data_IF_005789066074
#
_entry.id   IF_005789066074
#
_cell.length_a   1.000
_cell.length_b   1.000
_cell.length_c   1.000
_cell.angle_alpha   90.00
_cell.angle_beta   90.00
_cell.angle_gamma   90.00
#
_symmetry.space_group_name_H-M   'P 1'
#
loop_
_entity.id
_entity.type
_entity.pdbx_description
1 polymer ?
#
# COMPACT_ATOMS: atom_id res chain seq x y z
N UNK A 1 -26.89 11.16 -27.97
CA UNK A 1 -25.98 10.19 -27.49
C UNK A 1 -26.56 9.31 -26.01
N UNK A 2 -25.39 10.14 -25.09
CA UNK A 2 -26.07 9.45 -23.88
C UNK A 2 -27.13 10.21 -23.08
N UNK A 3 -27.02 11.24 -22.98
CA UNK A 3 -28.43 12.21 -22.62
C UNK A 3 -29.98 11.68 -23.22
N UNK A 4 -29.63 11.13 -24.40
CA UNK A 4 -30.99 10.25 -25.04
C UNK A 4 -31.29 9.19 -24.97
N UNK A 5 -30.65 8.48 -24.29
CA UNK A 5 -30.32 6.99 -23.88
C UNK A 5 -31.15 6.80 -22.40
N UNK A 6 -30.54 7.75 -21.47
CA UNK A 6 -30.46 7.81 -20.55
C UNK A 6 -31.81 8.50 -20.24
N UNK A 7 -33.03 9.35 -21.18
CA UNK A 7 -33.99 9.45 -21.67
C UNK A 7 -35.02 8.39 -21.86
N UNK A 8 -34.56 7.61 -22.41
CA UNK A 8 -35.35 6.35 -22.88
C UNK A 8 -35.39 5.35 -22.20
N UNK A 9 -34.28 5.43 -20.64
CA UNK A 9 -33.78 4.31 -19.93
C UNK A 9 -34.53 4.93 -18.59
N UNK A 10 -35.87 5.15 -18.51
CA UNK A 10 -36.60 5.76 -17.04
C UNK A 10 -36.34 4.85 -15.82
N UNK A 11 -35.80 3.49 -16.45
CA UNK A 11 -35.70 2.61 -15.05
C UNK A 11 -34.49 2.81 -14.68
N UNK A 12 -33.54 3.82 -14.61
CA UNK A 12 -32.11 3.79 -14.47
C UNK A 12 -31.92 5.63 -13.74
N UNK A 13 -31.51 5.66 -12.63
CA UNK A 13 -31.35 7.25 -12.19
C UNK A 13 -29.55 7.45 -12.12
N UNK A 14 -29.17 7.95 -12.88
CA UNK A 14 -27.68 8.93 -12.44
C UNK A 14 -27.50 9.17 -11.09
N UNK A 15 -26.96 8.37 -10.34
CA UNK A 15 -26.31 8.96 -9.24
C UNK A 15 -25.07 9.84 -9.34
N UNK A 16 -24.16 9.81 -9.99
CA UNK A 16 -23.19 10.48 -9.76
C UNK A 16 -22.52 10.43 -11.07
N UNK A 17 -21.84 11.57 -11.57
CA UNK A 17 -20.76 11.57 -12.68
C UNK A 17 -19.26 11.49 -12.21
N UNK A 18 -18.75 10.56 -12.67
CA UNK A 18 -17.05 10.72 -12.35
C UNK A 18 -16.11 10.82 -13.26
N UNK A 19 -14.95 11.05 -12.74
CA UNK A 19 -13.67 10.67 -13.70
C UNK A 19 -12.38 10.43 -12.82
N UNK A 20 -11.51 9.57 -13.31
CA UNK A 20 -10.28 9.60 -12.12
C UNK A 20 -8.93 10.29 -13.25
N UNK A 21 -8.39 11.18 -12.15
CA UNK A 21 -6.87 11.50 -12.35
C UNK A 21 -5.90 10.97 -12.45
N UNK A 22 -5.50 10.88 -13.12
CA UNK A 22 -4.19 9.40 -13.13
C UNK A 22 -2.97 10.10 -12.85
N UNK A 23 -2.84 11.19 -12.90
CA UNK A 23 -1.34 12.32 -12.32
C UNK A 23 -1.08 12.84 -11.74
N UNK A 24 -2.22 13.18 -10.49
CA UNK A 24 -2.52 13.74 -9.96
C UNK A 24 -1.66 13.76 -8.71
N UNK A 25 -1.00 12.92 -8.23
CA UNK A 25 0.57 12.69 -7.51
C UNK A 25 1.89 12.86 -7.77
N UNK A 26 1.68 13.42 -9.77
CA UNK A 26 2.92 13.92 -10.19
C UNK A 26 3.30 15.35 -10.88
N UNK A 27 3.74 15.95 -9.58
CA UNK A 27 3.83 17.90 -9.81
C UNK A 27 4.54 17.96 -11.47
N UNK A 28 5.59 17.06 -12.02
CA UNK A 28 5.79 17.54 -13.51
C UNK A 28 4.12 17.19 -14.26
N UNK A 29 3.20 16.55 -14.02
CA UNK A 29 1.99 16.64 -14.70
C UNK A 29 1.22 16.93 -14.74
N UNK A 30 1.06 18.44 -13.83
CA UNK A 30 0.37 19.26 -13.15
C UNK A 30 -0.46 19.67 -14.45
N UNK A 31 0.05 20.48 -15.82
CA UNK A 31 -0.65 20.88 -16.81
C UNK A 31 -1.73 20.01 -17.03
N UNK A 32 -1.49 18.62 -17.17
CA UNK A 32 -2.10 17.66 -17.66
C UNK A 32 -3.30 17.54 -17.37
N UNK A 33 -3.06 17.46 -15.67
CA UNK A 33 -3.98 17.75 -14.74
C UNK A 33 -4.93 18.08 -14.50
N UNK A 34 -4.93 19.46 -14.70
CA UNK A 34 -5.41 21.20 -15.11
C UNK A 34 -6.51 20.53 -16.30
N UNK A 35 -5.82 20.28 -17.02
CA UNK A 35 -6.44 19.83 -18.91
C UNK A 35 -7.67 19.01 -18.39
N UNK A 36 -7.45 17.55 -17.76
CA UNK A 36 -8.37 16.76 -17.61
C UNK A 36 -9.66 17.46 -16.27
N UNK A 37 -9.11 17.91 -15.23
CA UNK A 37 -10.24 18.69 -14.72
C UNK A 37 -11.28 19.55 -15.28
N UNK A 38 -10.36 20.70 -16.22
CA UNK A 38 -11.25 21.43 -17.44
C UNK A 38 -12.17 20.62 -18.33
N UNK A 39 -11.59 19.80 -18.80
CA UNK A 39 -12.33 18.87 -19.62
C UNK A 39 -13.63 18.01 -18.76
N UNK A 40 -13.04 17.63 -17.45
CA UNK A 40 -14.47 16.76 -16.95
C UNK A 40 -15.60 18.20 -16.32
N UNK A 41 -15.24 19.16 -15.84
CA UNK A 41 -16.19 20.09 -15.45
C UNK A 41 -17.10 20.32 -16.95
N UNK A 42 -16.33 20.57 -18.26
CA UNK A 42 -17.47 21.32 -19.28
C UNK A 42 -18.41 19.86 -19.34
N UNK A 43 -17.41 18.83 -19.45
CA UNK A 43 -18.53 17.05 -20.05
C UNK A 43 -19.51 16.91 -18.57
N UNK A 44 -19.28 16.68 -17.71
CA UNK A 44 -20.08 16.75 -16.73
C UNK A 44 -20.99 17.18 -16.31
N UNK A 45 -20.87 19.30 -16.37
CA UNK A 45 -21.88 20.07 -16.36
C UNK A 45 -22.67 19.87 -17.19
N UNK A 46 -22.57 19.90 -18.87
CA UNK A 46 -23.65 19.78 -19.33
C UNK A 46 -23.74 18.43 -19.44
N UNK A 47 -23.82 17.14 -18.82
CA UNK A 47 -24.63 16.21 -18.91
C UNK A 47 -25.81 16.52 -17.71
N UNK A 48 -24.76 16.91 -16.67
CA UNK A 48 -25.68 17.00 -15.36
C UNK A 48 -27.12 18.35 -15.80
N UNK A 49 -26.82 19.45 -16.75
CA UNK A 49 -27.63 20.13 -16.51
C UNK A 49 -29.08 19.60 -18.21
N UNK A 50 -28.35 18.21 -18.49
CA UNK A 50 -29.15 18.06 -19.25
C UNK A 50 -30.19 16.51 -18.43
N UNK A 51 -30.12 16.28 -17.03
CA UNK A 51 -31.12 15.54 -16.38
C UNK A 51 -32.04 16.59 -15.70
N UNK A 52 -33.40 15.74 -15.41
CA UNK A 52 -34.46 16.48 -14.81
C UNK A 52 -34.12 16.34 -13.10
N UNK A 53 -33.36 16.12 -12.43
CA UNK A 53 -32.76 15.91 -11.07
C UNK A 53 -31.34 16.19 -11.01
N UNK A 54 -30.97 16.47 -9.41
CA UNK A 54 -29.68 16.82 -9.52
C UNK A 54 -28.98 15.31 -9.24
N UNK A 55 -27.39 15.97 -10.14
CA UNK A 55 -26.57 14.77 -10.04
C UNK A 55 -24.97 14.65 -9.32
N UNK A 56 -24.06 14.23 -8.15
CA UNK A 56 -22.87 14.61 -8.56
C UNK A 56 -22.42 14.45 -9.07
N UNK A 57 -20.97 15.59 -8.98
CA UNK A 57 -19.78 15.23 -9.77
C UNK A 57 -18.56 15.14 -8.93
N UNK A 58 -17.93 14.38 -9.04
CA UNK A 58 -16.43 14.07 -8.56
C UNK A 58 -15.43 13.30 -9.50
N UNK A 59 -13.83 13.93 -9.00
CA UNK A 59 -12.50 13.36 -9.69
C UNK A 59 -11.69 13.43 -8.67
N UNK A 60 -11.79 14.15 -7.72
CA UNK A 60 -10.63 14.52 -6.65
C UNK A 60 -10.17 12.09 -6.27
N UNK A 61 -9.24 12.12 -6.25
CA UNK A 61 -8.70 11.18 -5.21
C UNK A 61 -7.62 11.85 -4.13
N UNK A 62 -7.09 11.06 -3.36
CA UNK A 62 -6.00 11.34 -2.22
C UNK A 62 -5.26 12.61 -2.68
N UNK A 63 -4.55 12.59 -3.66
CA UNK A 63 -3.71 13.61 -4.44
C UNK A 63 -4.06 14.33 -4.64
N UNK A 64 -5.20 14.61 -5.65
CA UNK A 64 -5.99 16.19 -5.98
C UNK A 64 -6.57 16.47 -4.67
N UNK A 65 -7.22 16.12 -3.71
CA UNK A 65 -7.98 16.63 -2.07
C UNK A 65 -6.76 17.60 -2.06
N UNK A 66 -5.87 17.33 -2.27
CA UNK A 66 -4.48 17.77 -1.22
C UNK A 66 -3.76 19.31 -2.41
N UNK A 67 -3.66 18.99 -3.74
CA UNK A 67 -3.17 19.67 -4.58
C UNK A 67 -3.83 20.65 -5.65
N UNK A 68 -5.21 19.82 -6.18
CA UNK A 68 -5.82 20.73 -6.65
C UNK A 68 -7.36 20.99 -6.14
N UNK A 69 -7.82 21.75 -5.49
CA UNK A 69 -8.69 22.19 -4.30
C UNK A 69 -10.26 22.46 -5.32
N UNK A 70 -9.94 22.45 -6.56
CA UNK A 70 -10.36 23.21 -7.71
C UNK A 70 -11.49 21.68 -8.08
N UNK A 71 -10.56 20.25 -7.84
CA UNK A 71 -11.33 19.18 -8.77
C UNK A 71 -11.94 18.56 -7.37
N UNK A 72 -12.37 19.16 -6.46
CA UNK A 72 -13.16 18.48 -5.36
C UNK A 72 -14.92 18.40 -5.80
N UNK A 73 -15.22 19.16 -6.66
CA UNK A 73 -16.79 19.40 -7.11
C UNK A 73 -17.59 19.24 -6.00
N UNK A 74 -18.67 17.43 -6.00
CA UNK A 74 -19.44 18.03 -4.94
C UNK A 74 -19.05 16.58 -3.90
N UNK A 75 -18.04 15.92 -4.56
CA UNK A 75 -17.41 15.21 -3.28
C UNK A 75 -16.28 14.51 -3.99
N UNK A 76 -15.35 13.96 -2.86
CA UNK A 76 -14.24 13.62 -2.80
C UNK A 76 -13.93 12.16 -2.65
N UNK A 77 -12.69 11.56 -3.59
CA UNK A 77 -12.52 9.81 -2.84
C UNK A 77 -11.54 9.60 -2.46
N UNK A 78 -12.09 9.71 -1.39
CA UNK A 78 -10.67 9.72 -0.47
C UNK A 78 -9.99 7.74 -0.24
N UNK A 79 -8.73 7.84 -0.90
CA UNK A 79 -8.20 6.68 -0.84
C UNK A 79 -6.99 6.32 0.38
N UNK A 80 -5.43 6.62 -0.19
CA UNK A 80 -4.34 6.37 0.56
C UNK A 80 -4.51 7.43 1.73
N UNK A 81 -4.86 8.72 1.63
CA UNK A 81 -5.03 9.29 2.67
C UNK A 81 -5.73 8.63 3.88
N UNK A 82 -6.57 7.72 3.61
CA UNK A 82 -7.51 7.19 4.84
C UNK A 82 -6.60 5.85 5.66
N UNK A 83 -5.25 5.56 5.04
CA UNK A 83 -4.23 5.04 5.45
C UNK A 83 -3.26 6.21 6.16
N UNK A 84 -3.20 7.09 6.26
CA UNK A 84 -2.02 8.16 6.62
C UNK A 84 -1.13 8.32 5.64
N UNK A 85 -1.01 7.84 4.28
CA UNK A 85 -0.35 9.09 3.86
C UNK A 85 -1.05 10.07 2.48
N UNK A 86 -0.34 11.41 2.72
CA UNK A 86 -0.29 12.24 2.45
C UNK A 86 0.49 12.07 0.67
N UNK A 87 0.45 13.65 -0.07
CA UNK A 87 1.27 13.96 -1.15
C UNK A 87 2.13 15.41 -1.06
N UNK A 88 1.99 16.19 -0.27
CA UNK A 88 2.52 17.64 -0.26
C UNK A 88 2.40 17.65 1.55
N UNK A 89 1.19 16.99 2.73
CA UNK A 89 1.51 17.18 3.91
C UNK A 89 1.34 16.16 4.53
N UNK A 90 2.30 15.10 4.04
CA UNK A 90 2.32 13.43 4.76
C UNK A 90 3.02 13.10 6.03
N UNK A 91 3.28 14.65 6.71
CA UNK A 91 3.82 14.93 8.10
C UNK A 91 2.80 14.95 9.00
N UNK A 92 2.01 15.34 8.56
CA UNK A 92 -0.10 15.79 8.70
C UNK A 92 -0.41 14.72 9.60
N UNK A 93 -0.19 13.75 8.71
CA UNK A 93 -1.22 12.32 8.31
C UNK A 93 0.09 10.97 9.00
N UNK A 94 -0.80 10.57 10.04
CA UNK A 94 -0.33 9.16 10.75
C UNK A 94 -0.81 8.15 10.19
N UNK A 95 0.27 6.53 9.93
CA UNK A 95 0.05 5.79 9.68
C UNK A 95 -0.90 5.28 10.57
N UNK A 96 -2.17 4.26 10.29
CA UNK A 96 -3.34 3.84 10.79
C UNK A 96 -3.29 2.29 11.01
N UNK A 97 -2.55 1.79 10.30
CA UNK A 97 -1.78 0.35 9.81
C UNK A 97 -0.83 -0.57 10.23
N UNK A 98 -0.78 -1.40 11.30
CA UNK A 98 0.47 -1.94 11.59
C UNK A 98 0.48 -3.64 11.08
N UNK A 99 0.99 -4.09 10.71
CA UNK A 99 1.14 -5.69 10.50
C UNK A 99 2.27 -5.82 11.08
N UNK A 100 1.41 -6.95 12.22
CA UNK A 100 2.53 -7.86 12.71
C UNK A 100 2.14 -9.43 12.88
N UNK A 101 3.12 -10.02 13.21
CA UNK A 101 3.21 -11.21 13.26
C UNK A 101 4.10 -12.03 15.08
N UNK A 102 4.64 -13.24 14.78
CA UNK A 102 4.98 -13.35 15.91
C UNK A 102 6.06 -14.54 15.66
N UNK A 103 7.45 -14.56 16.54
CA UNK A 103 8.62 -15.68 16.33
C UNK A 103 7.36 -16.87 16.66
N UNK A 104 7.80 -17.78 16.03
CA UNK A 104 7.08 -19.13 16.24
C UNK A 104 8.36 -20.24 16.88
N UNK A 105 9.69 -20.33 16.16
CA UNK A 105 10.47 -20.76 16.42
C UNK A 105 11.87 -20.07 16.77
N UNK A 106 12.84 -20.58 17.26
CA UNK A 106 14.26 -19.87 17.34
C UNK A 106 15.32 -21.42 16.90
N UNK A 107 16.29 -20.97 16.24
CA UNK A 107 17.51 -21.89 15.94
C UNK A 107 18.57 -21.27 15.95
N UNK A 108 19.81 -21.67 16.40
CA UNK A 108 21.08 -21.37 16.55
C UNK A 108 21.63 -22.32 15.13
N UNK A 109 22.88 -21.53 15.03
CA UNK A 109 23.06 -21.82 13.25
C UNK A 109 24.25 -21.86 13.37
N UNK A 110 25.17 -22.57 12.77
CA UNK A 110 26.29 -22.35 12.69
C UNK A 110 27.02 -21.72 11.24
N UNK A 111 28.27 -20.53 11.81
CA UNK A 111 28.56 -20.03 10.46
C UNK A 111 28.75 -21.30 9.50
N UNK A 112 28.34 -20.86 7.71
CA UNK A 112 28.36 -21.60 6.80
C UNK A 112 27.54 -22.11 6.44
N UNK A 113 26.58 -22.50 7.86
CA UNK A 113 24.99 -23.48 7.44
C UNK A 113 23.97 -22.29 6.14
N UNK A 114 23.04 -22.35 5.83
CA UNK A 114 22.09 -22.12 4.92
C UNK A 114 20.64 -21.87 5.29
N UNK A 115 20.15 -20.90 4.76
CA UNK A 115 18.49 -21.58 5.67
C UNK A 115 17.68 -20.72 4.39
N UNK A 116 16.55 -21.51 3.94
CA UNK A 116 15.33 -21.18 2.97
C UNK A 116 16.07 -22.12 1.74
N UNK A 117 15.07 -22.51 1.14
CA UNK A 117 14.93 -23.02 -0.35
C UNK A 117 16.17 -22.29 -1.30
N UNK A 118 16.56 -23.43 -1.98
CA UNK A 118 17.85 -23.58 -2.70
C UNK A 118 19.16 -22.88 -1.96
N UNK A 119 19.00 -22.79 -0.49
CA UNK A 119 20.10 -22.64 0.11
C UNK A 119 20.36 -21.54 -0.07
N UNK A 120 19.75 -20.19 -0.24
CA UNK A 120 19.50 -18.81 -0.69
C UNK A 120 19.86 -17.99 0.58
N UNK A 121 20.13 -17.82 1.68
CA UNK A 121 20.22 -17.89 3.31
C UNK A 121 21.88 -17.92 3.55
N UNK A 122 22.49 -17.28 2.81
CA UNK A 122 24.27 -18.20 3.34
C UNK A 122 24.68 -17.60 4.78
N UNK A 123 24.56 -18.09 6.25
CA UNK A 123 25.08 -17.26 7.40
C UNK A 123 26.66 -17.43 7.29
N UNK A 124 26.98 -15.80 7.61
CA UNK A 124 28.73 -16.12 7.79
C UNK A 124 29.13 -15.90 8.91
N UNK A 125 28.34 -15.70 10.04
CA UNK A 125 28.85 -16.06 11.61
C UNK A 125 27.58 -17.01 12.38
N UNK A 126 27.71 -17.08 13.41
CA UNK A 126 26.96 -18.37 14.13
C UNK A 126 25.82 -17.17 14.14
N UNK A 127 24.89 -17.45 14.32
CA UNK A 127 23.61 -16.94 14.43
C UNK A 127 21.95 -17.50 14.80
N UNK A 128 21.65 -16.88 15.19
CA UNK A 128 20.02 -16.86 15.71
C UNK A 128 18.82 -16.63 14.61
N UNK A 129 18.20 -17.73 14.14
CA UNK A 129 17.31 -17.50 13.28
C UNK A 129 15.88 -17.69 13.76
N UNK A 130 15.05 -16.48 13.50
CA UNK A 130 13.55 -16.87 14.13
C UNK A 130 12.80 -17.38 12.58
N UNK A 131 11.58 -18.21 12.95
CA UNK A 131 10.76 -18.59 11.99
C UNK A 131 9.52 -17.61 12.49
N UNK A 132 8.84 -17.05 11.17
CA UNK A 132 8.01 -15.99 11.39
C UNK A 132 6.66 -16.78 10.52
N UNK A 133 5.94 -17.05 10.64
CA UNK A 133 5.00 -18.09 10.45
C UNK A 133 3.69 -16.80 9.22
N UNK A 134 5.00 -16.34 8.43
CA UNK A 134 4.18 -15.24 6.95
C UNK A 134 4.62 -15.57 6.18
N UNK A 135 4.54 -15.86 4.74
CA UNK A 135 4.88 -15.47 3.45
C UNK A 135 4.09 -14.88 2.67
N UNK A 136 4.10 -15.76 1.29
CA UNK A 136 3.97 -14.82 0.03
C UNK A 136 2.73 -15.23 0.11
N UNK A 137 1.76 -16.43 0.51
CA UNK A 137 0.38 -16.33 0.51
C UNK A 137 -0.01 -15.59 1.34
N UNK A 138 0.32 -15.02 2.21
CA UNK A 138 -0.26 -14.57 3.12
C UNK A 138 0.07 -12.35 2.92
N UNK A 139 0.74 -12.24 1.84
CA UNK A 139 1.12 -11.15 1.07
C UNK A 139 2.70 -10.54 1.56
N UNK A 140 3.14 -11.32 2.25
CA UNK A 140 4.70 -10.51 1.91
C UNK A 140 5.38 -10.80 0.71
N UNK A 141 5.55 -10.23 0.41
CA UNK A 141 6.07 -10.73 -1.46
C UNK A 141 7.60 -11.09 -1.13
N UNK A 142 8.04 -12.04 -2.02
CA UNK A 142 8.92 -12.62 -2.27
C UNK A 142 10.06 -12.45 -2.37
N UNK A 143 10.03 -11.24 -3.35
CA UNK A 143 11.46 -10.68 -3.37
C UNK A 143 12.24 -9.58 -2.12
N UNK A 144 11.71 -9.39 -1.07
CA UNK A 144 11.96 -9.12 0.38
C UNK A 144 13.13 -9.91 0.52
N UNK A 145 13.12 -11.48 0.12
CA UNK A 145 14.23 -12.07 1.24
C UNK A 145 15.56 -11.66 0.63
N UNK A 146 16.45 -12.48 1.52
CA UNK A 146 17.56 -12.69 1.29
C UNK A 146 18.00 -10.93 1.49
N UNK A 147 17.50 -10.65 2.35
CA UNK A 147 18.05 -9.53 3.02
C UNK A 147 17.66 -8.10 2.37
N UNK A 148 16.94 -8.19 1.79
CA UNK A 148 16.13 -6.86 1.44
C UNK A 148 15.48 -6.42 1.80
N UNK A 149 14.50 -7.08 2.99
CA UNK A 149 13.64 -6.24 3.92
C UNK A 149 14.09 -6.68 5.61
N UNK A 150 14.35 -6.48 6.12
CA UNK A 150 14.55 -5.99 7.72
C UNK A 150 12.81 -5.77 8.62
N UNK A 151 12.44 -6.75 9.23
CA UNK A 151 11.41 -6.64 10.02
C UNK A 151 12.10 -6.03 11.68
N UNK A 152 11.04 -5.81 12.25
CA UNK A 152 11.59 -5.36 13.67
C UNK A 152 11.02 -6.09 14.75
N UNK A 153 11.65 -6.32 15.28
CA UNK A 153 11.85 -7.30 16.67
C UNK A 153 12.26 -6.37 18.21
N UNK A 154 11.38 -6.58 19.02
CA UNK A 154 11.80 -5.53 20.07
C UNK A 154 12.24 -4.18 19.42
N UNK A 155 11.91 -3.63 18.62
CA UNK A 155 12.29 -1.90 18.27
C UNK A 155 13.89 -2.26 17.16
N UNK A 156 14.43 -3.80 17.43
CA UNK A 156 15.89 -3.75 16.25
C UNK A 156 15.42 -4.56 14.95
N UNK A 157 16.32 -4.06 13.86
CA UNK A 157 15.98 -4.47 12.47
C UNK A 157 16.44 -5.88 12.52
N UNK A 158 15.13 -6.89 12.39
CA UNK A 158 15.58 -8.11 11.67
C UNK A 158 15.70 -8.50 10.35
N UNK A 159 16.63 -8.73 9.44
CA UNK A 159 16.59 -8.60 8.13
C UNK A 159 16.31 -10.67 7.98
N UNK A 160 15.56 -10.84 6.79
CA UNK A 160 15.12 -11.53 6.40
C UNK A 160 15.78 -12.55 5.62
N UNK A 161 16.61 -13.61 5.84
CA UNK A 161 17.37 -14.73 5.96
C UNK A 161 16.38 -15.63 4.63
N UNK A 162 17.44 -15.73 3.50
CA UNK A 162 16.89 -16.47 2.71
C UNK A 162 15.65 -16.11 1.36
N UNK A 163 15.24 -17.11 1.40
CA UNK A 163 13.62 -16.75 0.48
C UNK A 163 12.42 -16.41 1.39
N UNK A 164 11.62 -15.16 1.34
CA UNK A 164 9.81 -15.69 1.79
C UNK A 164 9.53 -17.08 1.35
N UNK A 165 9.29 -18.01 1.92
CA UNK A 165 8.50 -18.93 1.93
C UNK A 165 7.01 -18.93 1.42
N UNK A 166 5.98 -20.04 0.99
CA UNK A 166 4.47 -19.80 1.34
C UNK A 166 3.98 -19.09 2.51
N UNK A 167 4.34 -19.79 3.62
CA UNK A 167 3.89 -19.64 4.73
C UNK A 167 4.57 -19.03 6.05
N UNK A 168 5.78 -18.94 5.75
CA UNK A 168 6.82 -18.28 6.26
C UNK A 168 7.67 -17.87 5.65
N UNK A 169 9.06 -17.16 6.53
CA UNK A 169 10.06 -16.68 6.29
C UNK A 169 10.73 -17.09 7.72
N UNK A 170 12.45 -16.36 7.24
CA UNK A 170 13.15 -16.54 8.46
C UNK A 170 13.75 -15.39 8.60
N UNK A 171 13.53 -14.79 9.66
CA UNK A 171 14.53 -13.49 10.11
C UNK A 171 15.73 -13.95 11.18
N UNK A 172 16.65 -12.69 10.95
CA UNK A 172 18.08 -13.06 11.47
C UNK A 172 17.81 -12.09 12.96
N UNK A 173 17.94 -12.87 14.11
CA UNK A 173 17.92 -12.05 15.04
C UNK A 173 19.03 -12.27 16.47
N UNK A 174 20.31 -12.64 15.63
CA UNK A 174 21.14 -12.70 16.72
C UNK A 174 21.23 -11.54 17.40
N UNK A 175 21.70 -10.46 16.98
CA UNK A 175 21.98 -8.97 17.97
C UNK A 175 20.68 -8.89 18.85
N UNK A 176 18.89 -9.22 18.86
CA UNK A 176 18.27 -9.22 19.25
C UNK A 176 18.43 -10.25 21.07
N UNK A 177 17.17 -9.77 22.18
CA UNK A 177 16.88 -10.85 22.92
C UNK A 177 16.00 -11.40 22.75
N UNK A 178 15.42 -12.14 21.35
CA UNK A 178 14.22 -12.45 21.04
C UNK A 178 13.80 -14.29 21.69
N UNK A 179 12.67 -13.72 22.07
CA UNK A 179 12.18 -15.59 21.94
C UNK A 179 10.88 -16.08 21.35
N UNK A 180 10.82 -16.77 21.46
CA UNK A 180 9.45 -17.68 20.59
C UNK A 180 7.68 -16.73 21.74
N UNK A 181 7.13 -16.40 20.58
CA UNK A 181 6.23 -15.44 21.02
C UNK A 181 6.63 -14.18 21.22
N UNK A 182 7.48 -13.61 20.79
CA UNK A 182 7.73 -12.24 20.61
C UNK A 182 7.04 -11.88 19.14
N UNK A 183 6.44 -10.84 19.33
CA UNK A 183 6.11 -9.74 17.98
C UNK A 183 6.88 -9.41 17.26
N UNK A 184 6.06 -9.47 15.97
CA UNK A 184 7.73 -9.22 14.32
C UNK A 184 6.77 -7.75 14.09
N UNK A 185 7.11 -7.11 13.83
CA UNK A 185 6.24 -5.50 13.16
C UNK A 185 7.14 -5.82 11.78
N UNK A 186 5.92 -6.18 10.51
CA UNK A 186 6.54 -6.07 9.47
C UNK A 186 6.39 -4.72 8.80
N UNK A 187 5.31 -4.08 8.59
CA UNK A 187 5.06 -2.74 8.76
C UNK A 187 4.47 -2.00 9.75
N UNK A 188 4.73 -0.52 10.00
CA UNK A 188 4.11 0.01 10.83
C UNK A 188 4.77 1.30 10.79
N UNK A 189 4.36 2.42 11.99
CA UNK A 189 4.46 3.41 12.75
C UNK A 189 6.40 3.84 12.34
N UNK A 190 7.31 2.65 13.28
CA UNK A 190 8.54 2.41 12.94
C UNK A 190 8.88 1.80 12.01
N UNK A 191 7.97 1.14 11.29
CA UNK A 191 8.42 0.82 9.96
C UNK A 191 7.19 1.29 8.74
N UNK A 192 7.73 2.27 7.92
CA UNK A 192 6.40 2.69 7.14
C UNK A 192 6.27 1.74 6.08
N UNK A 193 4.96 1.64 5.74
CA UNK A 193 4.89 0.69 4.44
C UNK A 193 5.14 1.40 3.13
N UNK A 194 5.82 2.77 3.37
CA UNK A 194 6.18 3.73 1.88
C UNK A 194 7.65 2.94 1.40
N UNK A 195 8.33 2.95 3.06
CA UNK A 195 9.70 2.23 2.82
C UNK A 195 9.66 0.42 1.79
N UNK A 196 8.32 -0.25 2.61
CA UNK A 196 8.58 -1.25 1.86
C UNK A 196 7.87 -1.21 0.53
N UNK A 197 7.13 -0.35 0.55
CA UNK A 197 6.74 -0.19 -1.20
C UNK A 197 8.08 0.46 -2.40
N UNK A 198 8.66 1.41 -1.64
CA UNK A 198 10.28 1.77 -2.62
C UNK A 198 11.39 0.51 -3.04
N UNK A 199 11.08 -0.43 -1.82
CA UNK A 199 12.21 -1.72 -1.91
C UNK A 199 11.33 -2.41 -3.10
N UNK A 200 10.02 -2.36 -3.24
CA UNK A 200 9.39 -3.66 -4.49
C UNK A 200 9.42 -2.42 -5.84
N UNK A 201 9.25 -1.19 -5.44
CA UNK A 201 9.29 -0.63 -6.81
C UNK A 201 7.59 -0.85 -7.00
N UNK A 202 6.94 -0.41 -6.21
CA UNK A 202 5.38 -0.41 -6.20
C UNK A 202 4.94 0.44 -5.14
N UNK A 203 3.64 1.02 -4.97
CA UNK A 203 2.94 1.55 -4.62
C UNK A 203 2.25 1.05 -3.12
N UNK A 204 2.04 1.95 -1.99
CA UNK A 204 1.70 1.41 -0.81
C UNK A 204 0.01 1.08 -0.94
N UNK A 205 -0.76 1.21 -1.62
CA UNK A 205 -2.12 0.34 -1.96
C UNK A 205 -1.85 -1.11 -2.56
N UNK A 206 -0.62 -1.19 -3.09
CA UNK A 206 -0.68 -2.64 -3.57
C UNK A 206 -0.31 -3.35 -2.54
N UNK A 207 0.73 -2.73 -1.48
CA UNK A 207 1.21 -3.42 -0.38
C UNK A 207 0.57 -3.76 0.45
N UNK A 208 -0.78 -2.52 1.24
CA UNK A 208 -2.19 -2.62 1.91
C UNK A 208 -3.05 -3.67 1.43
N UNK A 209 -3.32 -4.14 -0.03
CA UNK A 209 -3.85 -4.84 -0.15
C UNK A 209 -3.54 -6.11 -0.87
N UNK A 210 -2.86 -6.14 -0.64
CA UNK A 210 -2.21 -7.73 -0.63
C UNK A 210 -2.22 -8.52 0.59
N UNK A 211 -1.89 -8.23 1.82
CA UNK A 211 -2.25 -8.52 2.85
C UNK A 211 -3.47 -9.73 3.02
N UNK A 212 -2.90 -10.99 2.86
CA UNK A 212 -4.41 -11.52 3.26
C UNK A 212 -5.10 -11.87 4.08
N UNK A 213 -6.43 -11.95 4.26
CA UNK A 213 -7.18 -12.48 5.45
C UNK A 213 -7.22 -13.76 6.19
N UNK A 214 -6.09 -14.72 5.83
CA UNK A 214 -5.19 -15.73 6.41
C UNK A 214 -5.23 -16.08 7.47
#
# INVERSE_FOLDING_TARGET
>A
MLTETLGETPSVKVATIFSHLNCSDMPQEDRYTREQIARFDRMSGRLAAALPYPVLRHTANSAAIERFPEAQFDMCRLGLGLYGFGFEHNDELKPVSTLKSRIVQLKHLSAGEAVGYGRAGKLTRDSVTATVPMGYADGLDRHLGCGRWSMLVAGRPAPIVGRVCMDSCMIDVTDTDAQEGDPVIVFGEELPVSELSDKLKTIPYEILTSVSPR
#
